data_IF_601418588794
#
_entry.id   IF_601418588794
#
_cell.length_a   1.000
_cell.length_b   1.000
_cell.length_c   1.000
_cell.angle_alpha   90.00
_cell.angle_beta   90.00
_cell.angle_gamma   90.00
#
_symmetry.space_group_name_H-M   'P 1'
#
loop_
_entity.id
_entity.type
_entity.pdbx_description
1 polymer ?
#
# COMPACT_ATOMS: atom_id res chain seq x y z
N UNK A 1 -1.45 15.95 8.86
CA UNK A 1 -1.86 14.30 8.64
C UNK A 1 -3.37 13.99 9.33
N UNK A 2 -3.80 12.90 8.76
CA UNK A 2 -5.13 13.00 9.27
C UNK A 2 -5.32 12.02 9.16
N UNK A 3 -5.56 11.79 10.63
CA UNK A 3 -6.29 10.07 10.77
C UNK A 3 -8.03 9.86 10.68
N UNK A 4 -8.30 9.19 10.17
CA UNK A 4 -9.75 8.98 9.87
C UNK A 4 -10.43 8.01 9.04
N UNK A 5 -11.65 7.73 8.95
CA UNK A 5 -11.57 6.52 8.08
C UNK A 5 -12.35 6.63 6.65
N UNK A 6 -11.59 6.09 5.67
CA UNK A 6 -11.67 6.32 4.64
C UNK A 6 -12.96 5.39 3.99
N UNK A 7 -13.93 5.51 3.17
CA UNK A 7 -14.80 4.55 2.29
C UNK A 7 -13.71 4.37 1.04
N UNK A 8 -13.97 3.20 0.92
CA UNK A 8 -13.37 2.90 -0.32
C UNK A 8 -13.44 3.57 -1.96
N UNK A 9 -15.19 4.05 -1.95
CA UNK A 9 -15.20 4.78 -3.19
C UNK A 9 -14.23 6.19 -3.07
N UNK A 10 -13.84 7.36 -1.83
CA UNK A 10 -12.75 8.11 -1.12
C UNK A 10 -11.49 7.88 -2.18
N UNK A 11 -11.29 5.87 -1.20
CA UNK A 11 -9.92 6.03 -1.80
C UNK A 11 -10.00 5.67 -3.28
N UNK A 12 -10.49 4.88 -4.06
CA UNK A 12 -10.97 4.88 -5.30
C UNK A 12 -10.61 6.53 -5.88
N UNK A 13 -11.32 7.40 -5.43
CA UNK A 13 -11.48 9.09 -6.00
C UNK A 13 -10.18 9.68 -6.15
N UNK A 14 -9.02 9.10 -4.90
CA UNK A 14 -8.00 9.87 -4.57
C UNK A 14 -7.09 9.16 -5.87
N UNK A 15 -7.09 8.25 -6.05
CA UNK A 15 -6.47 7.31 -7.25
C UNK A 15 -5.08 7.14 -6.93
N UNK A 16 -4.60 6.46 -5.59
CA UNK A 16 -3.47 6.70 -5.03
C UNK A 16 -2.19 6.05 -5.52
N UNK A 17 -1.05 6.52 -6.12
CA UNK A 17 -0.07 5.92 -6.93
C UNK A 17 0.71 4.85 -6.37
N UNK A 18 0.36 4.36 -4.37
CA UNK A 18 0.90 3.70 -3.74
C UNK A 18 0.07 3.16 -2.46
N UNK A 19 -0.25 2.15 -2.48
CA UNK A 19 -1.60 1.64 -1.08
C UNK A 19 -0.05 0.66 -0.59
N UNK A 20 -0.29 1.74 0.89
CA UNK A 20 0.70 0.70 1.95
C UNK A 20 -0.57 -0.04 2.73
N UNK A 21 -0.10 -1.28 3.51
CA UNK A 21 -0.86 -1.70 4.42
C UNK A 21 -0.79 -2.63 5.51
N UNK A 22 -0.69 -2.66 6.52
CA UNK A 22 -0.35 -3.50 7.45
C UNK A 22 -1.04 -5.49 7.24
N UNK A 23 -1.79 -5.24 6.42
CA UNK A 23 -2.55 -6.74 6.28
C UNK A 23 -1.50 -8.12 6.20
N UNK A 24 -1.46 -8.68 7.40
CA UNK A 24 -0.96 -10.01 6.98
C UNK A 24 -1.95 -10.75 6.03
N UNK A 25 -1.24 -11.35 4.89
CA UNK A 25 -2.41 -12.17 4.00
C UNK A 25 -2.43 -13.55 5.06
N UNK A 26 -1.65 -13.82 5.57
CA UNK A 26 -1.88 -15.30 6.29
C UNK A 26 -3.66 -15.52 7.10
N UNK A 27 -3.47 -14.38 7.25
CA UNK A 27 -4.85 -14.44 8.56
C UNK A 27 -6.36 -14.20 7.72
N UNK A 28 -7.50 -14.55 7.75
CA UNK A 28 -8.84 -14.23 6.96
C UNK A 28 -9.24 -12.87 8.06
N UNK A 29 -8.46 -11.74 8.08
CA UNK A 29 -9.51 -10.33 8.66
C UNK A 29 -10.02 -9.52 7.62
N UNK A 30 -10.59 -8.56 8.37
CA UNK A 30 -11.77 -7.83 7.96
C UNK A 30 -10.73 -6.97 6.71
N UNK A 31 -9.39 -6.61 6.83
CA UNK A 31 -8.44 -6.25 6.16
C UNK A 31 -8.20 -6.78 5.03
N UNK A 32 -7.95 -8.26 4.95
CA UNK A 32 -7.51 -9.10 4.17
C UNK A 32 -8.44 -9.23 3.31
N UNK A 33 -9.57 -9.17 3.42
CA UNK A 33 -10.74 -9.15 2.56
C UNK A 33 -11.13 -7.70 2.01
N UNK A 34 -11.26 -7.06 2.93
CA UNK A 34 -11.21 -5.35 2.49
C UNK A 34 -10.43 -5.44 0.93
N UNK A 35 -9.00 -5.45 0.90
CA UNK A 35 -7.63 -5.29 0.45
C UNK A 35 -8.23 -6.11 -0.84
N UNK A 36 -8.65 -7.37 -1.09
CA UNK A 36 -8.93 -7.89 -2.42
C UNK A 36 -10.52 -7.75 -2.93
N UNK A 37 -11.07 -6.18 -1.98
CA UNK A 37 -12.53 -6.27 -2.69
C UNK A 37 -11.83 -5.80 -4.47
N UNK A 38 -12.79 -6.82 -5.92
CA UNK A 38 -12.54 -6.41 -6.23
C UNK A 38 -12.56 -4.66 -7.26
N UNK A 39 -13.10 -3.83 -6.48
CA UNK A 39 -13.40 -2.78 -6.58
C UNK A 39 -12.09 -1.52 -6.25
N UNK A 40 -10.88 -2.28 -6.17
CA UNK A 40 -9.97 -1.57 -5.74
C UNK A 40 -9.21 -1.97 -7.88
N UNK A 41 -9.90 -2.67 -8.76
CA UNK A 41 -9.13 -2.41 -10.39
C UNK A 41 -9.46 -1.46 -10.46
N UNK A 42 -10.43 -0.16 -9.70
CA UNK A 42 -10.90 0.90 -10.57
C UNK A 42 -9.89 1.85 -10.20
N UNK A 43 -8.61 1.50 -9.36
CA UNK A 43 -7.35 2.61 -9.26
C UNK A 43 -6.48 2.12 -10.14
N UNK A 44 -6.34 3.61 -10.48
CA UNK A 44 -5.00 3.54 -11.78
C UNK A 44 -3.95 4.96 -11.41
N UNK A 45 -2.46 4.23 -11.77
CA UNK A 45 -1.90 5.36 -11.60
C UNK A 45 -1.97 6.65 -12.98
N UNK A 46 -1.60 7.45 -12.68
CA UNK A 46 -1.62 8.56 -13.73
C UNK A 46 -0.85 7.84 -15.14
N UNK A 47 -0.11 6.71 -15.28
CA UNK A 47 -0.34 5.98 -16.59
C UNK A 47 -1.19 4.90 -16.80
N UNK A 48 -2.41 4.57 -16.50
CA UNK A 48 -3.49 3.86 -16.64
C UNK A 48 -2.63 2.46 -15.92
N UNK A 49 -1.82 2.55 -14.82
CA UNK A 49 -1.57 0.97 -14.61
C UNK A 49 -2.15 0.51 -12.66
N UNK A 50 -2.24 -0.67 -12.36
CA UNK A 50 -2.71 -0.94 -10.93
C UNK A 50 -1.46 -0.45 -10.24
N UNK A 51 -1.31 0.28 -9.31
CA UNK A 51 -0.64 1.00 -8.50
C UNK A 51 0.24 -0.16 -7.58
N UNK A 52 1.34 -0.08 -7.17
CA UNK A 52 2.07 -1.09 -6.25
C UNK A 52 1.00 -1.13 -4.90
N UNK A 53 1.36 -2.12 -4.10
CA UNK A 53 0.50 -2.60 -3.08
C UNK A 53 1.93 -2.94 -2.17
N UNK A 54 1.84 -2.62 -0.95
CA UNK A 54 3.40 -3.21 -0.05
C UNK A 54 2.76 -3.50 1.13
N UNK A 55 2.97 -4.61 1.76
CA UNK A 55 2.67 -5.10 3.25
C UNK A 55 3.66 -4.31 3.56
N UNK A 56 3.44 -3.50 5.24
CA UNK A 56 4.67 -3.23 5.81
C UNK A 56 3.57 -3.43 7.35
N UNK A 57 4.47 -4.23 7.99
CA UNK A 57 3.87 -4.57 9.28
C UNK A 57 3.34 -3.37 10.49
N UNK A 58 2.81 -3.22 11.06
CA UNK A 58 2.35 -1.86 11.82
C UNK A 58 3.82 -1.83 13.42
N UNK A 59 4.01 -3.02 13.70
CA UNK A 59 4.99 -3.24 14.78
C UNK A 59 6.39 -1.63 14.06
N UNK A 60 6.59 -2.54 12.68
CA UNK A 60 7.72 -1.60 12.35
C UNK A 60 7.67 -0.01 12.24
N UNK A 61 6.37 0.53 12.52
CA UNK A 61 6.33 1.85 12.26
C UNK A 61 5.00 2.55 13.04
N UNK A 62 4.16 2.20 13.80
CA UNK A 62 2.81 2.66 14.39
C UNK A 62 3.76 3.43 15.88
N UNK A 63 4.77 3.18 16.14
CA UNK A 63 4.90 3.53 17.80
C UNK A 63 6.39 4.58 17.77
N UNK A 64 6.83 4.73 16.41
CA UNK A 64 8.15 5.74 15.83
C UNK A 64 9.03 5.00 16.66
N UNK A 65 9.77 3.87 17.48
CA UNK A 65 10.47 3.13 17.67
C UNK A 65 11.50 2.99 16.68
N UNK A 66 12.91 3.00 17.22
CA UNK A 66 14.22 2.08 16.06
C UNK A 66 13.71 1.37 14.91
N UNK A 67 12.95 0.47 14.77
CA UNK A 67 12.34 -0.32 13.75
C UNK A 67 11.93 0.32 12.64
N UNK A 68 11.49 1.36 13.05
CA UNK A 68 11.45 2.18 11.57
C UNK A 68 12.27 1.98 10.40
N UNK A 69 13.50 1.92 10.74
CA UNK A 69 15.09 2.04 10.22
C UNK A 69 14.45 0.75 9.20
N UNK A 70 13.80 -0.09 9.84
CA UNK A 70 13.20 -1.28 8.65
C UNK A 70 12.33 -1.24 7.71
N UNK A 71 10.99 -0.44 8.80
CA UNK A 71 9.89 0.09 7.16
C UNK A 71 10.47 1.11 6.38
N UNK A 72 11.22 1.43 6.38
CA UNK A 72 12.19 2.43 5.53
C UNK A 72 12.61 1.51 4.83
N UNK A 73 13.53 0.88 5.01
CA UNK A 73 14.53 -0.46 4.49
C UNK A 73 13.19 -1.34 3.48
N UNK A 74 12.27 -1.71 4.04
CA UNK A 74 11.23 -2.35 3.18
C UNK A 74 10.39 -1.66 2.06
N UNK A 75 9.79 0.11 2.45
CA UNK A 75 9.53 0.91 1.43
C UNK A 75 10.75 1.93 0.19
N UNK A 76 12.02 1.20 0.52
CA UNK A 76 13.15 2.13 -0.53
C UNK A 76 13.03 0.01 -1.50
N UNK A 77 13.02 -0.71 -0.91
CA UNK A 77 13.06 -1.90 -1.98
C UNK A 77 11.58 -1.88 -2.68
N UNK A 78 10.58 -1.16 -2.12
CA UNK A 78 9.30 -1.41 -2.97
C UNK A 78 9.21 -0.08 -4.02
N UNK A 79 9.98 0.76 -3.79
CA UNK A 79 10.53 1.88 -4.83
C UNK A 79 11.76 1.45 -5.98
N UNK A 80 12.50 0.69 -5.40
CA UNK A 80 13.09 0.35 -6.65
C UNK A 80 12.53 -0.37 -7.24
N UNK A 81 12.56 -1.53 -6.80
CA UNK A 81 11.28 -2.18 -7.41
C UNK A 81 10.04 -1.98 -9.00
N UNK A 82 9.71 -0.41 -7.90
CA UNK A 82 8.39 0.62 -9.06
C UNK A 82 9.09 0.73 -10.11
N UNK A 83 10.44 1.30 -9.76
CA UNK A 83 11.14 2.09 -10.99
C UNK A 83 11.62 0.82 -11.99
N UNK A 84 12.37 -0.14 -11.60
CA UNK A 84 12.76 -1.48 -12.31
C UNK A 84 11.83 -1.95 -13.50
N UNK A 85 10.46 -1.61 -12.96
CA UNK A 85 9.55 -2.28 -13.77
C UNK A 85 9.21 -0.97 -14.62
N UNK A 86 9.16 0.27 -14.50
CA UNK A 86 9.23 1.20 -15.61
C UNK A 86 10.26 1.24 -16.50
N UNK A 87 11.52 1.22 -16.26
CA UNK A 87 12.78 1.12 -16.97
C UNK A 87 12.63 -0.10 -18.03
N UNK A 88 12.39 -0.94 -17.81
CA UNK A 88 12.09 -2.10 -18.66
C UNK A 88 11.26 -2.61 -19.70
N UNK A 89 10.61 -0.71 -20.20
CA UNK A 89 9.72 -1.08 -21.14
C UNK A 89 9.29 -0.14 -21.75
#
# INVERSE_FOLDING_TARGET
LGIGWLTLDQVIWAQPELIISDVDPSWPSLGHFAMRHPAYRAILDKQGRVPPRVTLPANLWNCGGPQVAKAVSILAKARAAALDLRENR
#
